data_IF_284527271734
#
_entry.id   IF_284527271734
#
_cell.length_a   1.000
_cell.length_b   1.000
_cell.length_c   1.000
_cell.angle_alpha   90.00
_cell.angle_beta   90.00
_cell.angle_gamma   90.00
#
_symmetry.space_group_name_H-M   'P 1'
#
loop_
_entity.id
_entity.type
_entity.pdbx_description
1 polymer ?
#
# COMPACT_ATOMS: atom_id res chain seq x y z
N UNK A 1 -22.96 -24.32 -6.69
CA UNK A 1 -22.87 -24.28 -5.33
C UNK A 1 -21.45 -24.19 -5.04
N UNK A 2 -21.27 -23.02 -4.25
CA UNK A 2 -20.02 -23.24 -3.69
C UNK A 2 -20.34 -23.03 -1.99
N UNK A 3 -20.36 -24.22 -1.46
CA UNK A 3 -20.01 -24.52 -0.06
C UNK A 3 -19.68 -23.23 0.90
N UNK A 4 -20.94 -22.23 1.32
CA UNK A 4 -20.38 -21.44 2.05
C UNK A 4 -19.32 -22.21 3.31
N UNK A 5 -18.90 -23.04 3.24
CA UNK A 5 -17.78 -23.47 4.50
C UNK A 5 -16.39 -23.95 3.99
N UNK A 6 -16.17 -23.80 2.52
CA UNK A 6 -14.99 -24.18 1.84
C UNK A 6 -14.42 -23.02 0.98
N UNK A 7 -13.31 -22.75 1.42
CA UNK A 7 -12.60 -21.81 0.19
C UNK A 7 -11.06 -22.49 -0.14
N UNK A 8 -11.17 -22.42 -1.38
CA UNK A 8 -9.94 -22.14 -2.18
C UNK A 8 -8.68 -21.43 -2.45
N UNK A 9 -7.68 -21.59 -2.01
CA UNK A 9 -6.75 -20.09 -2.53
C UNK A 9 -6.93 -19.87 -4.19
N UNK A 10 -7.56 -18.68 -4.65
CA UNK A 10 -7.45 -18.80 -6.12
C UNK A 10 -6.54 -18.31 -6.35
N UNK A 11 -5.18 -18.71 -5.70
CA UNK A 11 -3.75 -17.39 -6.55
C UNK A 11 -3.53 -16.29 -6.87
N UNK A 12 -4.69 -15.54 -6.41
CA UNK A 12 -4.80 -14.36 -6.63
C UNK A 12 -3.25 -13.40 -6.00
N UNK A 13 -2.64 -12.27 -6.29
CA UNK A 13 -1.81 -11.57 -5.63
C UNK A 13 -2.26 -10.74 -4.90
N UNK A 14 -1.51 -9.80 -3.83
CA UNK A 14 -1.96 -8.44 -3.70
C UNK A 14 -2.04 -7.63 -4.91
N UNK A 15 -0.98 -7.59 -5.81
CA UNK A 15 -1.15 -6.89 -6.80
C UNK A 15 -1.89 -6.27 -7.70
N UNK A 16 -2.67 -7.48 -7.43
CA UNK A 16 -3.76 -7.82 -8.39
C UNK A 16 -4.91 -6.73 -8.18
N UNK A 17 -4.99 -6.42 -7.12
CA UNK A 17 -5.95 -5.43 -6.49
C UNK A 17 -5.32 -4.62 -6.65
N UNK A 18 -4.20 -4.29 -6.37
CA UNK A 18 -3.66 -2.70 -6.76
C UNK A 18 -3.60 -1.64 -8.22
N UNK A 19 -4.90 -2.19 -8.50
CA UNK A 19 -5.75 -1.83 -9.98
C UNK A 19 -6.10 -0.37 -9.86
N UNK A 20 -6.83 0.08 -8.67
CA UNK A 20 -7.53 1.01 -7.88
C UNK A 20 -7.43 0.98 -6.66
N UNK A 21 -7.31 2.18 -6.01
CA UNK A 21 -7.85 2.43 -4.51
C UNK A 21 -8.50 3.25 -3.72
N UNK A 22 -9.68 3.08 -2.92
CA UNK A 22 -10.50 4.02 -2.08
C UNK A 22 -9.82 4.20 -1.14
N UNK A 23 -9.69 5.81 -1.18
CA UNK A 23 -8.65 6.14 0.04
C UNK A 23 -9.53 7.24 1.03
N UNK A 24 -8.80 7.98 2.05
CA UNK A 24 -9.04 9.30 2.36
C UNK A 24 -8.65 10.52 1.25
N UNK A 25 -9.56 11.27 1.08
CA UNK A 25 -9.64 12.87 0.43
C UNK A 25 -8.63 13.80 1.05
N UNK A 26 -7.34 14.14 0.40
CA UNK A 26 -6.56 15.45 1.28
C UNK A 26 -7.09 16.84 1.44
N UNK A 27 -8.05 16.81 0.76
CA UNK A 27 -8.83 18.41 0.66
C UNK A 27 -9.84 17.87 2.10
N UNK A 28 -10.85 17.23 2.60
CA UNK A 28 -11.94 16.95 2.91
C UNK A 28 -12.11 16.01 4.21
N UNK A 29 -11.04 14.97 3.86
CA UNK A 29 -11.11 13.85 4.13
C UNK A 29 -11.95 12.45 4.36
N UNK A 30 -12.97 12.74 3.34
CA UNK A 30 -14.33 12.07 2.64
C UNK A 30 -14.09 11.09 1.43
N UNK A 31 -14.82 10.47 1.32
CA UNK A 31 -14.25 8.93 0.43
C UNK A 31 -14.01 9.51 -0.85
N UNK A 32 -12.55 9.62 -1.41
CA UNK A 32 -12.00 9.78 -2.69
C UNK A 32 -11.74 8.19 -3.38
N UNK A 33 -11.39 8.16 -4.68
CA UNK A 33 -11.13 6.78 -5.71
C UNK A 33 -9.54 6.97 -6.14
N UNK A 34 -8.54 6.48 -6.09
CA UNK A 34 -7.54 6.63 -7.29
C UNK A 34 -7.93 5.71 -8.41
N UNK A 35 -7.97 5.75 -9.62
CA UNK A 35 -8.57 5.23 -10.77
C UNK A 35 -7.33 5.14 -11.63
N UNK A 36 -7.57 4.18 -12.52
CA UNK A 36 -6.54 4.89 -14.10
C UNK A 36 -7.88 5.42 -14.53
N UNK A 37 -6.69 6.46 -16.20
CA UNK A 37 -7.42 6.94 -16.78
C UNK A 37 -7.36 6.29 -18.37
N UNK A 38 -8.06 6.03 -18.84
CA UNK A 38 -8.73 5.30 -19.91
C UNK A 38 -8.38 3.46 -19.47
N UNK A 39 -8.06 2.97 -20.77
CA UNK A 39 -7.98 1.03 -20.61
C UNK A 39 -6.81 0.90 -19.82
N UNK A 40 -5.53 1.95 -19.70
CA UNK A 40 -4.54 0.98 -19.42
C UNK A 40 -4.01 0.84 -17.89
N UNK A 41 -4.24 -0.18 -17.05
CA UNK A 41 -4.15 -0.80 -15.79
C UNK A 41 -2.80 -0.54 -15.30
N UNK A 42 -2.44 -0.22 -14.21
CA UNK A 42 -1.49 -1.15 -13.78
C UNK A 42 -0.93 -2.75 -13.97
N UNK A 43 -0.03 -3.22 -13.92
CA UNK A 43 0.57 -4.32 -14.04
C UNK A 43 1.30 -4.89 -13.06
N UNK A 44 1.00 -5.76 -12.44
CA UNK A 44 2.09 -6.40 -11.04
C UNK A 44 2.09 -5.12 -9.86
N UNK A 45 1.24 -4.28 -9.80
CA UNK A 45 1.78 -3.16 -9.15
C UNK A 45 2.91 -2.11 -9.52
N UNK A 46 2.80 -2.15 -10.63
CA UNK A 46 3.66 -1.18 -11.52
C UNK A 46 2.95 0.08 -12.35
N UNK A 47 3.09 1.54 -11.58
CA UNK A 47 2.36 2.56 -12.17
C UNK A 47 3.49 3.26 -13.10
N UNK A 48 3.95 2.63 -13.60
CA UNK A 48 5.28 3.19 -14.36
C UNK A 48 3.97 3.65 -15.96
N UNK A 49 3.98 4.79 -16.45
CA UNK A 49 2.97 4.75 -17.48
C UNK A 49 1.59 4.58 -17.58
N UNK A 50 1.37 4.49 -16.18
CA UNK A 50 -0.28 4.18 -15.95
C UNK A 50 -1.01 5.80 -15.67
N UNK A 51 -1.64 6.86 -16.50
CA UNK A 51 -2.45 7.52 -16.22
C UNK A 51 -3.28 7.17 -15.00
N UNK A 52 -3.23 7.75 -13.88
CA UNK A 52 -3.99 7.55 -12.73
C UNK A 52 -4.85 9.49 -12.20
N UNK A 53 -5.70 9.10 -11.55
CA UNK A 53 -6.41 10.09 -10.50
C UNK A 53 -7.11 10.12 -9.67
N UNK A 54 -7.20 10.95 -8.90
CA UNK A 54 -7.98 10.91 -7.70
C UNK A 54 -9.45 12.01 -7.96
N UNK A 55 -9.99 10.67 -7.24
CA UNK A 55 -11.74 11.56 -7.56
C UNK A 55 -12.37 11.85 -6.16
N UNK A 56 -12.75 12.34 -5.72
CA UNK A 56 -13.79 12.33 -4.11
C UNK A 56 -15.13 12.95 -4.42
N UNK A 57 -15.78 11.69 -3.93
CA UNK A 57 -16.85 11.39 -4.11
C UNK A 57 -18.03 12.68 -3.57
N UNK A 58 -17.19 13.26 -2.04
CA UNK A 58 -17.80 14.30 -1.10
C UNK A 58 -17.75 15.55 -1.78
N UNK A 59 -16.28 16.04 -1.79
CA UNK A 59 -16.11 16.97 -2.51
C UNK A 59 -15.63 17.64 -3.51
N UNK A 60 -16.01 16.85 -4.78
CA UNK A 60 -15.26 16.80 -5.96
C UNK A 60 -14.23 17.16 -6.20
N UNK A 61 -13.19 17.31 -5.44
CA UNK A 61 -11.71 17.35 -5.42
C UNK A 61 -11.04 16.76 -6.71
N UNK A 62 -10.23 16.66 -7.55
CA UNK A 62 -9.60 16.05 -8.25
C UNK A 62 -8.48 16.00 -8.12
N UNK A 63 -7.42 15.53 -8.55
CA UNK A 63 -6.09 15.03 -8.64
C UNK A 63 -5.07 14.32 -9.47
N UNK A 64 -4.28 14.56 -9.76
CA UNK A 64 -3.45 13.80 -10.44
C UNK A 64 -2.32 13.54 -9.88
N UNK A 65 -1.61 12.61 -10.24
CA UNK A 65 0.13 11.76 -9.12
C UNK A 65 1.02 13.05 -9.65
N UNK A 66 1.94 13.24 -8.41
CA UNK A 66 3.11 14.54 -8.13
C UNK A 66 3.24 14.53 -7.16
N UNK A 67 1.99 14.92 -6.52
CA UNK A 67 2.54 15.15 -4.77
C UNK A 67 2.41 14.01 -3.85
N UNK A 68 3.42 14.01 -2.90
CA UNK A 68 2.98 12.65 -1.87
C UNK A 68 2.78 13.16 -0.97
N UNK A 69 1.51 12.49 -0.19
CA UNK A 69 0.96 12.88 1.22
C UNK A 69 1.38 11.62 2.47
N UNK A 70 2.48 10.52 2.08
CA UNK A 70 2.25 9.90 3.19
C UNK A 70 3.88 10.43 3.28
N UNK A 71 4.35 8.98 4.41
CA UNK A 71 5.51 9.27 4.81
C UNK A 71 6.82 9.10 3.91
N UNK A 72 8.44 9.82 3.52
CA UNK A 72 9.15 9.26 2.97
C UNK A 72 10.83 9.59 3.85
N UNK A 73 11.47 8.97 3.17
CA UNK A 73 12.71 8.96 3.72
C UNK A 73 13.84 9.86 2.72
N UNK A 74 14.46 10.38 2.60
CA UNK A 74 15.58 10.83 1.19
C UNK A 74 17.09 10.37 2.43
N UNK A 75 17.74 9.73 1.37
CA UNK A 75 18.86 9.11 1.71
C UNK A 75 19.81 9.26 1.13
N UNK A 76 21.05 10.03 1.15
CA UNK A 76 22.31 10.29 0.62
C UNK A 76 23.51 9.45 0.81
N UNK A 77 23.96 8.26 -0.01
CA UNK A 77 25.35 7.66 0.76
C UNK A 77 26.58 7.97 -0.57
N UNK A 78 27.61 8.66 -0.37
CA UNK A 78 28.23 9.00 -1.19
C UNK A 78 29.68 9.35 -1.05
N UNK A 79 30.63 9.65 -1.51
CA UNK A 79 31.96 9.95 -1.30
C UNK A 79 32.59 11.67 -1.51
N UNK A 80 32.76 12.30 -0.38
CA UNK A 80 33.00 13.26 -0.90
C UNK A 80 33.65 14.20 -2.16
N UNK A 81 33.52 15.30 -2.72
CA UNK A 81 34.24 15.37 -3.94
C UNK A 81 35.51 16.02 -4.20
N UNK A 82 35.60 16.45 -2.99
CA UNK A 82 37.11 17.66 -2.48
C UNK A 82 37.57 16.37 -1.76
N UNK A 83 37.46 15.15 -0.96
CA UNK A 83 38.38 14.87 0.02
C UNK A 83 38.37 13.41 0.07
N UNK A 84 37.16 12.64 -0.91
CA UNK A 84 36.72 11.34 -1.02
C UNK A 84 36.50 10.72 0.12
N UNK A 85 35.85 11.57 1.46
CA UNK A 85 35.57 11.17 2.25
C UNK A 85 34.20 10.50 2.26
N UNK A 86 34.05 9.20 2.96
CA UNK A 86 32.38 8.81 2.90
C UNK A 86 31.48 9.86 3.71
N UNK A 87 30.60 10.34 3.20
CA UNK A 87 29.37 11.26 3.40
C UNK A 87 27.99 10.25 3.39
N UNK A 88 27.58 10.48 4.58
CA UNK A 88 26.20 9.55 4.31
C UNK A 88 25.05 10.75 5.61
N UNK A 89 23.54 10.62 4.97
CA UNK A 89 22.43 11.24 5.62
C UNK A 89 21.09 10.94 5.64
N UNK A 90 20.25 10.94 6.49
CA UNK A 90 19.06 10.79 5.94
C UNK A 90 18.78 11.85 6.07
N UNK A 91 16.93 12.04 5.82
CA UNK A 91 16.21 13.26 6.54
C UNK A 91 14.74 12.78 5.89
N UNK A 92 13.57 13.15 6.90
CA UNK A 92 12.70 12.50 6.03
C UNK A 92 12.49 13.87 4.79
N UNK A 93 11.52 13.30 4.03
CA UNK A 93 11.16 14.01 2.72
C UNK A 93 9.88 14.63 2.32
N UNK A 94 9.37 15.89 2.33
CA UNK A 94 8.16 16.55 2.39
C UNK A 94 7.61 16.62 0.94
N UNK A 95 8.15 15.86 -0.31
CA UNK A 95 7.57 15.81 -1.53
C UNK A 95 8.20 16.87 -2.86
N UNK A 96 9.01 17.87 -2.02
CA UNK A 96 9.62 19.18 -2.67
C UNK A 96 10.74 19.65 -3.22
N UNK A 97 11.72 18.34 -2.42
CA UNK A 97 12.78 18.77 -3.11
C UNK A 97 14.05 17.43 -3.40
N UNK A 98 14.83 17.22 -4.04
CA UNK A 98 15.77 15.98 -4.62
C UNK A 98 16.82 15.74 -4.10
N UNK A 99 17.46 17.21 -3.80
CA UNK A 99 18.42 17.55 -3.20
C UNK A 99 19.03 17.38 -1.84
N UNK A 100 19.43 16.43 -1.24
CA UNK A 100 20.13 16.92 0.35
C UNK A 100 21.71 17.64 0.65
N UNK A 101 21.53 18.88 1.07
CA UNK A 101 22.51 19.74 1.54
C UNK A 101 23.98 18.51 2.46
N UNK A 102 25.07 18.11 2.26
CA UNK A 102 25.80 17.71 2.86
C UNK A 102 27.03 18.37 3.36
N UNK A 103 27.48 18.60 4.78
CA UNK A 103 28.80 18.64 5.23
C UNK A 103 29.49 18.06 5.14
N UNK A 104 30.84 18.13 4.50
CA UNK A 104 32.35 17.31 4.97
C UNK A 104 33.20 17.61 6.29
N UNK A 105 32.85 16.59 7.25
CA UNK A 105 33.29 16.71 8.13
C UNK A 105 35.36 16.73 8.48
N UNK A 106 35.49 15.86 7.14
CA UNK A 106 36.60 15.91 7.43
C UNK A 106 37.97 17.15 5.99
N UNK A 107 36.96 17.76 5.62
CA UNK A 107 37.49 19.08 4.64
C UNK A 107 36.50 20.01 4.54
N UNK A 108 35.66 20.21 5.71
CA UNK A 108 34.56 21.15 5.33
C UNK A 108 33.66 21.77 4.12
N UNK A 109 34.20 20.79 3.52
CA UNK A 109 33.03 21.12 1.66
C UNK A 109 31.80 20.93 1.99
N UNK A 110 30.89 22.21 1.76
CA UNK A 110 29.57 22.02 1.98
C UNK A 110 28.70 21.74 0.17
N UNK A 111 28.08 20.49 -0.27
CA UNK A 111 27.88 20.01 -1.00
C UNK A 111 26.18 19.98 -1.10
N UNK A 112 25.89 20.19 -2.30
CA UNK A 112 24.07 19.23 -2.41
C UNK A 112 24.46 18.03 -3.46
N UNK A 113 23.82 16.98 -2.94
CA UNK A 113 23.81 15.98 -4.00
C UNK A 113 22.24 14.85 -3.84
N UNK A 114 22.27 14.37 -5.03
CA UNK A 114 20.97 13.37 -5.36
C UNK A 114 20.33 12.63 -3.87
N UNK A 115 19.24 13.09 -3.79
CA UNK A 115 18.86 11.94 -2.48
C UNK A 115 17.76 10.47 -3.01
N UNK A 116 18.25 9.56 -2.96
CA UNK A 116 17.36 8.64 -3.47
C UNK A 116 15.60 8.44 -2.24
N UNK A 117 14.70 8.49 -2.72
CA UNK A 117 13.77 8.82 -1.89
C UNK A 117 12.59 7.42 -2.08
N UNK A 118 12.78 6.96 -0.72
CA UNK A 118 12.02 6.01 -0.18
C UNK A 118 10.65 6.25 0.48
N UNK A 119 9.69 5.85 -0.50
CA UNK A 119 8.39 6.15 -0.05
C UNK A 119 7.44 5.01 1.25
N UNK A 120 7.47 5.37 2.10
CA UNK A 120 6.87 4.36 3.59
C UNK A 120 4.98 4.36 2.95
N UNK A 121 5.17 2.48 2.97
CA UNK A 121 3.79 1.88 2.52
C UNK A 121 2.63 1.98 4.17
N UNK A 122 3.44 2.39 4.98
CA UNK A 122 2.33 2.96 6.61
C UNK A 122 2.43 4.66 6.80
N UNK A 123 2.12 5.75 7.16
CA UNK A 123 1.91 6.71 7.77
C UNK A 123 1.02 6.72 8.94
N UNK A 124 1.81 6.85 10.42
CA UNK A 124 0.91 7.38 11.41
C UNK A 124 0.13 6.41 11.65
N UNK A 125 0.70 4.76 11.88
CA UNK A 125 0.04 3.73 11.91
C UNK A 125 -1.15 3.30 10.80
N UNK A 126 -1.26 4.03 10.11
CA UNK A 126 -2.18 3.47 8.92
C UNK A 126 -1.29 3.27 7.23
N UNK A 127 -2.37 2.30 6.80
CA UNK A 127 -1.94 1.69 5.68
C UNK A 127 -2.30 2.62 4.54
N UNK A 128 -1.05 2.88 3.64
CA UNK A 128 -1.70 4.15 2.39
C UNK A 128 -1.48 3.70 1.60
N UNK A 129 -1.84 4.29 0.09
CA UNK A 129 -1.98 3.94 -1.10
C UNK A 129 -0.90 4.03 -1.68
N UNK A 130 -0.23 3.42 -2.98
CA UNK A 130 1.16 3.16 -3.35
C UNK A 130 1.26 4.65 -4.26
N UNK A 131 0.58 5.13 -4.56
CA UNK A 131 -0.08 6.38 -5.85
C UNK A 131 0.58 7.77 -5.13
N UNK A 132 -0.29 8.49 -4.15
CA UNK A 132 -0.53 9.57 -3.48
C UNK A 132 0.21 9.32 -1.96
N UNK A 133 0.33 8.06 -1.41
CA UNK A 133 0.46 7.75 0.05
C UNK A 133 -0.50 8.25 0.91
N UNK A 134 -1.94 8.59 0.22
CA UNK A 134 -2.86 8.98 1.15
C UNK A 134 -3.30 7.69 2.01
N UNK A 135 -3.99 7.74 3.39
CA UNK A 135 -4.71 6.51 4.19
C UNK A 135 -5.89 6.20 3.66
N UNK A 136 -5.67 4.73 3.14
CA UNK A 136 -6.77 3.81 2.83
C UNK A 136 -8.11 3.88 3.59
N UNK A 137 -9.13 4.22 3.10
CA UNK A 137 -10.38 4.26 3.15
C UNK A 137 -11.34 2.67 4.27
N UNK A 138 -10.62 1.73 3.38
CA UNK A 138 -11.39 0.83 3.84
C UNK A 138 -9.65 0.17 4.60
N UNK A 139 -9.53 0.74 5.89
CA UNK A 139 -9.43 0.34 7.21
C UNK A 139 -9.54 0.51 8.24
N UNK A 140 -8.97 -0.04 9.32
CA UNK A 140 -9.79 -0.14 10.61
C UNK A 140 -8.45 -0.76 12.16
N UNK A 141 -8.47 -0.57 12.95
CA UNK A 141 -7.94 -1.55 14.14
C UNK A 141 -8.53 -2.86 14.39
N UNK A 142 -8.13 -3.73 14.84
CA UNK A 142 -8.65 -5.25 15.10
C UNK A 142 -7.76 -5.52 16.11
N UNK A 143 -8.23 -4.93 17.72
CA UNK A 143 -7.27 -5.62 18.79
C UNK A 143 -6.20 -5.65 18.46
N UNK A 144 -5.39 -4.37 18.56
CA UNK A 144 -3.67 -4.05 18.49
C UNK A 144 -3.36 -4.51 17.37
N UNK A 145 -4.20 -5.15 16.24
CA UNK A 145 -3.87 -4.88 14.47
C UNK A 145 -4.32 -4.42 13.47
N UNK A 146 -3.85 -4.00 12.51
CA UNK A 146 -4.14 -3.10 11.69
C UNK A 146 -4.93 -3.67 10.30
N UNK A 147 -6.27 -3.89 10.51
CA UNK A 147 -6.60 -4.79 9.16
C UNK A 147 -7.30 -3.73 7.99
N UNK A 148 -6.83 -4.21 6.63
CA UNK A 148 -7.18 -3.07 5.89
C UNK A 148 -7.60 -4.09 4.19
N UNK A 149 -7.89 -3.28 3.42
CA UNK A 149 -8.25 -3.56 1.75
C UNK A 149 -7.63 -2.05 0.83
N UNK A 150 -7.35 -2.21 0.04
CA UNK A 150 -7.06 -1.38 -1.27
C UNK A 150 -8.37 -1.16 -1.46
N UNK A 151 -9.65 -2.17 -2.00
CA UNK A 151 -10.86 -1.90 -2.60
C UNK A 151 -11.73 -3.10 -2.34
N UNK A 152 -12.69 -2.64 -2.59
CA UNK A 152 -14.23 -3.14 -2.44
C UNK A 152 -13.95 -4.53 -2.95
N UNK A 153 -13.09 -5.18 -4.26
CA UNK A 153 -12.39 -6.88 -4.55
C UNK A 153 -12.05 -7.44 -3.29
N UNK A 154 -10.86 -6.90 -2.83
CA UNK A 154 -9.95 -6.96 -1.95
C UNK A 154 -10.74 -7.51 -0.70
N UNK A 155 -11.57 -5.99 -0.19
CA UNK A 155 -12.30 -6.71 1.03
C UNK A 155 -13.32 -7.95 1.08
N UNK A 156 -14.16 -8.09 -0.09
CA UNK A 156 -14.90 -9.37 -0.87
C UNK A 156 -14.25 -10.52 -0.52
N UNK A 157 -13.03 -10.73 -1.12
CA UNK A 157 -12.12 -12.10 -1.17
C UNK A 157 -11.61 -11.66 0.31
N UNK A 158 -10.88 -11.35 0.88
CA UNK A 158 -10.63 -11.09 2.25
C UNK A 158 -12.11 -11.77 3.34
N UNK A 159 -12.91 -11.02 3.08
CA UNK A 159 -14.48 -11.53 3.72
C UNK A 159 -14.94 -13.14 3.36
N UNK A 160 -14.63 -13.87 2.42
CA UNK A 160 -14.91 -14.93 1.70
C UNK A 160 -13.61 -15.68 2.71
N UNK A 161 -12.36 -15.75 3.00
CA UNK A 161 -11.67 -16.14 3.38
C UNK A 161 -12.24 -15.82 4.79
N UNK A 162 -12.06 -15.19 5.73
CA UNK A 162 -12.73 -15.15 6.98
C UNK A 162 -13.96 -15.90 7.11
N UNK A 163 -14.91 -15.97 6.07
CA UNK A 163 -16.03 -16.86 6.83
C UNK A 163 -15.82 -18.14 6.29
N UNK A 164 -14.99 -18.26 5.08
CA UNK A 164 -14.87 -20.15 5.15
C UNK A 164 -14.23 -20.64 6.44
N UNK A 165 -14.75 -21.98 7.00
CA UNK A 165 -14.60 -22.75 8.15
C UNK A 165 -13.62 -23.43 7.75
N UNK A 166 -13.37 -24.00 6.27
CA UNK A 166 -12.41 -25.27 5.80
C UNK A 166 -11.33 -24.21 4.50
N UNK A 167 -10.20 -24.13 4.60
CA UNK A 167 -9.49 -23.59 3.84
C UNK A 167 -8.60 -24.52 3.54
N UNK A 168 -8.33 -24.71 1.97
CA UNK A 168 -8.26 -25.61 1.37
C UNK A 168 -6.35 -24.89 0.28
N UNK A 169 -5.17 -25.29 1.04
CA UNK A 169 -4.14 -24.60 0.00
C UNK A 169 -4.43 -25.08 -1.42
N UNK A 170 -4.47 -24.09 -2.29
CA UNK A 170 -4.60 -23.56 -3.71
C UNK A 170 -3.63 -24.69 -3.99
N UNK A 171 -3.91 -25.86 -4.93
CA UNK A 171 -2.33 -26.82 -5.79
C UNK A 171 -3.09 -26.31 -6.91
N UNK A 172 -1.82 -24.99 -7.81
CA UNK A 172 -2.03 -24.81 -9.19
C UNK A 172 -1.09 -25.70 -9.16
N UNK A 173 -1.45 -26.93 -10.48
CA UNK A 173 -0.83 -27.87 -11.18
C UNK A 173 0.22 -27.56 -12.07
N UNK A 174 -0.14 -26.55 -12.32
CA UNK A 174 1.41 -25.83 -13.32
C UNK A 174 2.49 -24.96 -12.96
N UNK A 175 2.59 -24.53 -12.11
CA UNK A 175 3.69 -24.02 -11.14
C UNK A 175 3.67 -24.13 -9.29
N UNK A 176 4.63 -25.20 -9.30
CA UNK A 176 5.11 -25.55 -7.87
C UNK A 176 5.52 -24.07 -7.29
N UNK A 177 6.55 -23.38 -7.55
CA UNK A 177 7.16 -22.26 -7.24
C UNK A 177 6.21 -21.17 -6.89
N UNK A 178 4.75 -21.15 -7.52
CA UNK A 178 3.73 -20.11 -7.22
C UNK A 178 3.16 -20.43 -5.48
N UNK A 179 3.60 -21.30 -5.35
CA UNK A 179 2.85 -21.60 -3.84
C UNK A 179 2.52 -20.76 -2.70
N UNK A 180 3.81 -19.67 -2.50
CA UNK A 180 3.89 -19.07 -1.37
C UNK A 180 3.88 -17.51 -1.76
N UNK A 181 3.25 -17.65 -2.67
CA UNK A 181 3.15 -15.86 -3.27
C UNK A 181 1.80 -15.17 -2.80
N UNK A 182 0.61 -16.46 -2.97
CA UNK A 182 -0.55 -16.43 -2.84
C UNK A 182 -1.10 -14.98 -1.65
N UNK A 183 -1.84 -14.37 -1.83
CA UNK A 183 -2.14 -13.18 -1.02
C UNK A 183 -2.55 -13.96 0.49
N UNK A 184 -3.75 -14.48 0.45
CA UNK A 184 -4.43 -15.20 1.55
C UNK A 184 -3.05 -16.12 2.01
N UNK A 185 -2.09 -17.06 1.65
CA UNK A 185 -1.01 -17.61 2.17
C UNK A 185 -0.08 -16.54 3.17
N UNK A 186 -0.25 -15.47 2.74
CA UNK A 186 0.57 -14.68 3.48
C UNK A 186 -0.43 -13.39 4.63
N UNK A 187 -1.70 -13.55 4.31
CA UNK A 187 -2.47 -12.93 5.19
C UNK A 187 -2.16 -12.86 7.23
N UNK A 188 -1.82 -11.59 7.70
CA UNK A 188 -1.44 -12.26 9.38
C UNK A 188 -2.16 -12.70 9.85
N UNK A 189 -1.41 -13.77 11.02
CA UNK A 189 -2.01 -14.74 12.16
C UNK A 189 -3.19 -13.78 12.76
N UNK A 190 -3.85 -12.62 12.82
CA UNK A 190 -4.96 -12.22 13.33
C UNK A 190 -6.27 -12.49 12.58
N UNK A 191 -5.64 -12.75 11.14
CA UNK A 191 -7.04 -12.91 10.35
C UNK A 191 -7.32 -14.24 10.08
N UNK A 192 -6.00 -15.54 10.57
CA UNK A 192 -6.48 -16.62 10.28
C UNK A 192 -7.01 -17.70 11.44
N UNK A 193 -6.40 -16.80 12.84
CA UNK A 193 -7.44 -17.21 14.19
C UNK A 193 -8.92 -17.20 13.85
N UNK A 194 -9.61 -18.50 14.25
CA UNK A 194 -10.57 -19.15 14.27
C UNK A 194 -11.84 -18.21 15.82
N UNK A 195 -10.83 -17.93 16.96
CA UNK A 195 -11.60 -16.91 17.61
C UNK A 195 -11.53 -15.40 17.41
N UNK A 196 -11.14 -14.89 15.87
CA UNK A 196 -11.55 -14.15 15.69
C UNK A 196 -12.42 -13.45 14.47
N UNK A 197 -13.19 -14.64 13.79
CA UNK A 197 -13.73 -14.56 12.86
C UNK A 197 -14.84 -14.00 12.97
N UNK A 198 -15.72 -14.25 13.92
CA UNK A 198 -17.10 -13.15 14.01
C UNK A 198 -16.85 -11.50 14.36
N UNK A 199 -15.97 -11.15 14.82
CA UNK A 199 -15.40 -9.89 15.37
C UNK A 199 -14.47 -8.96 13.54
N UNK A 200 -14.29 -10.40 13.23
CA UNK A 200 -13.59 -9.59 11.73
C UNK A 200 -14.58 -9.53 10.63
N UNK A 201 -15.84 -10.75 10.46
CA UNK A 201 -16.67 -10.04 10.11
C UNK A 201 -17.57 -8.92 9.91
N UNK A 202 -17.89 -8.40 10.97
CA UNK A 202 -18.34 -7.64 11.75
C UNK A 202 -17.64 -5.93 11.56
N UNK A 203 -16.53 -6.76 11.41
CA UNK A 203 -15.66 -5.11 10.91
C UNK A 203 -15.60 -4.98 9.69
N UNK A 204 -15.92 -6.42 8.80
CA UNK A 204 -15.90 -5.80 7.27
C UNK A 204 -17.44 -5.52 6.85
N UNK A 205 -18.85 -5.83 7.45
CA UNK A 205 -19.37 -5.47 7.20
C UNK A 205 -19.59 -3.93 7.77
N UNK A 206 -18.79 -3.67 8.57
CA UNK A 206 -18.80 -2.33 9.02
C UNK A 206 -18.19 -1.15 8.00
N UNK A 207 -16.92 -1.86 7.44
CA UNK A 207 -16.18 -1.28 6.25
C UNK A 207 -17.15 -0.89 4.79
N UNK A 208 -17.93 -2.05 4.37
CA UNK A 208 -19.05 -2.33 3.34
C UNK A 208 -19.74 -0.94 3.55
N UNK A 209 -20.47 -0.94 4.38
CA UNK A 209 -21.10 0.45 4.47
C UNK A 209 -20.45 1.89 5.03
N UNK A 210 -19.60 2.18 5.06
CA UNK A 210 -18.88 3.47 4.86
C UNK A 210 -18.88 3.88 3.06
#
# INVERSE_FOLDING_TARGET
MNDPQRIADPGIQLYDFATHFVVHCPKCQGKAHVNPVGDNFPKYGNFQGVALRLVCTACFHVETPGRWYGAATAFVSVKCRECHAPLQRSAPWDGHWQKLAMHCNECGDDCEYEAHITRHPYHEGRKTDPVFGLPLWLQKDFRGDLFWAYNYEHLGLLRQYIAAKLRERGIDPRNSIRKNSAMLSRLPEFMKKAANRDGLLKLVEHLERQ
#
